data_IF_897707305452
#
_entry.id   IF_897707305452
#
_cell.length_a   1.000
_cell.length_b   1.000
_cell.length_c   1.000
_cell.angle_alpha   90.00
_cell.angle_beta   90.00
_cell.angle_gamma   90.00
#
_symmetry.space_group_name_H-M   'P 1'
#
loop_
_entity.id
_entity.type
_entity.pdbx_description
1 polymer ?
#
# COMPACT_ATOMS: atom_id res chain seq x y z
N UNK A 1 0.95 -18.81 0.91
CA UNK A 1 1.16 -17.27 1.37
C UNK A 1 2.14 -16.42 0.31
N UNK A 2 2.01 -15.33 0.12
CA UNK A 2 2.32 -15.03 -1.20
C UNK A 2 4.25 -14.17 -1.17
N UNK A 3 4.21 -14.87 -2.41
CA UNK A 3 6.13 -14.52 -2.60
C UNK A 3 6.25 -14.03 -4.18
N UNK A 4 7.49 -13.50 -3.99
CA UNK A 4 7.81 -13.19 -5.29
C UNK A 4 9.19 -13.62 -5.52
N UNK A 5 9.20 -14.62 -6.82
CA UNK A 5 10.41 -14.96 -7.15
C UNK A 5 11.45 -14.40 -7.73
N UNK A 6 12.81 -14.28 -8.23
CA UNK A 6 13.61 -13.72 -9.45
C UNK A 6 13.13 -11.99 -9.34
N UNK A 7 12.58 -11.79 -8.54
CA UNK A 7 13.11 -10.01 -8.20
C UNK A 7 14.44 -9.55 -7.34
N UNK A 8 14.51 -8.47 -7.72
CA UNK A 8 15.60 -7.25 -6.98
C UNK A 8 14.84 -6.68 -5.90
N UNK A 9 15.32 -6.50 -4.50
CA UNK A 9 14.57 -5.88 -3.90
C UNK A 9 15.37 -4.60 -3.63
N UNK A 10 15.26 -3.17 -3.52
CA UNK A 10 16.21 -2.00 -3.04
C UNK A 10 16.29 -1.91 -1.31
N UNK A 11 17.69 -2.40 -1.18
CA UNK A 11 17.80 -2.66 0.10
C UNK A 11 17.53 -1.41 1.23
N UNK A 12 17.27 -0.13 0.41
CA UNK A 12 16.99 1.46 1.28
C UNK A 12 15.59 1.08 1.39
N UNK A 13 14.73 1.46 2.17
CA UNK A 13 13.53 1.55 2.74
C UNK A 13 13.00 2.82 2.69
N UNK A 14 11.60 3.14 1.52
CA UNK A 14 11.12 4.10 1.67
C UNK A 14 10.55 4.56 3.19
N UNK A 15 10.90 6.06 3.41
CA UNK A 15 10.23 5.74 4.93
C UNK A 15 9.18 7.53 4.86
N UNK A 16 7.84 6.73 5.39
CA UNK A 16 7.03 7.68 5.31
C UNK A 16 6.49 8.25 7.02
N UNK A 17 5.96 9.66 7.08
CA UNK A 17 5.24 9.84 8.57
C UNK A 17 6.27 9.30 9.98
N UNK A 18 7.40 9.57 9.74
CA UNK A 18 8.44 9.35 11.05
C UNK A 18 9.03 8.37 11.01
N UNK A 19 8.92 6.89 9.77
CA UNK A 19 9.14 5.45 10.46
C UNK A 19 7.51 4.83 10.76
N UNK A 20 6.42 5.95 10.59
CA UNK A 20 5.20 4.59 10.71
C UNK A 20 4.81 3.63 9.94
N UNK A 21 5.41 3.96 8.41
CA UNK A 21 4.91 3.75 7.02
C UNK A 21 6.46 3.48 6.37
N UNK A 22 6.73 2.09 6.30
CA UNK A 22 8.08 1.53 5.65
C UNK A 22 7.49 0.95 4.72
N UNK A 23 8.49 0.99 3.25
CA UNK A 23 8.51 0.10 2.22
C UNK A 23 9.79 -0.14 1.09
N UNK A 24 9.74 -1.02 0.81
CA UNK A 24 10.69 -1.79 0.24
C UNK A 24 10.49 -1.85 -1.70
N UNK A 25 10.81 -1.57 -2.31
CA UNK A 25 10.75 -1.45 -3.98
C UNK A 25 11.09 -2.80 -4.26
N UNK A 26 10.27 -3.59 -4.75
CA UNK A 26 10.81 -4.83 -5.99
C UNK A 26 10.15 -4.58 -7.19
N UNK A 27 11.67 -5.22 -8.03
CA UNK A 27 11.71 -5.00 -9.36
C UNK A 27 11.32 -5.99 -9.88
N UNK A 28 10.98 -6.07 -10.48
CA UNK A 28 10.24 -7.37 -11.49
C UNK A 28 11.50 -7.65 -12.68
N UNK A 29 11.20 -8.63 -13.63
CA UNK A 29 12.06 -9.00 -14.53
C UNK A 29 11.50 -8.19 -15.76
N UNK A 30 10.55 -8.01 -15.88
CA UNK A 30 9.34 -7.26 -16.98
C UNK A 30 9.49 -5.86 -17.29
N UNK A 31 10.21 -5.38 -15.81
CA UNK A 31 10.27 -3.90 -15.86
C UNK A 31 9.73 -3.42 -15.12
N UNK A 32 8.42 -4.05 -14.44
CA UNK A 32 7.45 -3.31 -13.83
C UNK A 32 8.27 -3.27 -11.62
N UNK A 33 7.20 -2.78 -11.18
CA UNK A 33 7.55 -2.58 -9.66
C UNK A 33 6.55 -2.55 -9.02
N UNK A 34 6.27 -3.19 -7.80
CA UNK A 34 5.66 -2.96 -6.69
C UNK A 34 6.13 -2.73 -5.46
N UNK A 35 5.72 -2.14 -4.52
CA UNK A 35 5.92 -1.72 -2.95
C UNK A 35 5.95 -2.68 -2.22
N UNK A 36 6.30 -3.32 -0.94
CA UNK A 36 6.20 -4.13 -0.04
C UNK A 36 6.38 -3.23 1.83
N UNK A 37 4.97 -2.94 2.20
CA UNK A 37 5.08 -2.27 3.25
C UNK A 37 4.34 -2.93 4.28
N UNK A 38 4.92 -1.77 5.45
CA UNK A 38 4.32 -1.76 6.60
C UNK A 38 3.53 -0.68 7.51
N UNK A 39 2.16 -0.64 7.75
CA UNK A 39 1.62 0.68 8.36
C UNK A 39 1.44 0.14 9.74
N UNK A 40 2.03 0.91 10.86
CA UNK A 40 2.05 1.03 12.15
C UNK A 40 0.50 1.74 12.33
N UNK A 41 0.02 1.44 13.89
CA UNK A 41 -1.15 2.02 14.23
C UNK A 41 -1.06 4.27 13.90
N UNK A 42 -2.31 4.50 13.17
CA UNK A 42 -2.23 6.25 13.02
C UNK A 42 -3.35 6.09 12.11
N UNK A 43 -3.35 7.50 11.38
CA UNK A 43 -4.05 7.72 10.32
C UNK A 43 -3.06 8.92 9.26
N UNK A 44 -3.13 7.59 8.04
CA UNK A 44 -2.02 8.67 7.28
C UNK A 44 -2.71 8.90 5.90
N UNK A 45 -2.26 10.06 5.15
CA UNK A 45 -3.01 9.93 3.88
C UNK A 45 -2.10 10.31 2.68
N UNK A 46 -1.95 9.08 1.67
CA UNK A 46 -1.24 9.23 0.78
C UNK A 46 -1.93 9.75 -0.54
N UNK A 47 -0.97 10.66 -1.29
CA UNK A 47 -1.45 11.44 -2.51
C UNK A 47 -1.04 10.23 -4.12
N UNK A 48 -1.57 10.20 -5.21
CA UNK A 48 -1.57 8.72 -6.09
C UNK A 48 -1.18 9.83 -7.09
N UNK A 49 -0.05 9.31 -8.17
CA UNK A 49 0.39 9.82 -9.22
C UNK A 49 -0.34 9.12 -10.08
N UNK A 50 0.33 7.28 -10.38
CA UNK A 50 -0.26 6.74 -11.32
C UNK A 50 -1.36 5.48 -10.12
N UNK A 51 -2.03 5.36 -10.90
CA UNK A 51 -3.54 4.48 -10.33
C UNK A 51 -2.88 3.09 -9.62
N UNK A 52 -3.10 2.98 -8.51
CA UNK A 52 -2.78 2.04 -7.84
C UNK A 52 -3.83 0.68 -7.28
N UNK A 53 -2.98 -0.19 -6.75
CA UNK A 53 -4.15 -1.62 -6.01
C UNK A 53 -3.22 -1.83 -4.68
N UNK A 54 -3.84 -1.45 -3.81
CA UNK A 54 -3.60 -1.98 -2.13
C UNK A 54 -4.17 -3.56 -2.16
N UNK A 55 -3.13 -4.72 -2.12
CA UNK A 55 -3.70 -5.52 -1.53
C UNK A 55 -2.93 -5.95 -0.18
N UNK A 56 -3.98 -5.81 1.33
CA UNK A 56 -3.69 -5.97 2.14
C UNK A 56 -3.42 -7.50 2.61
N UNK A 57 -2.24 -8.17 3.12
CA UNK A 57 -2.03 -9.77 3.27
C UNK A 57 -2.07 -9.46 4.82
N UNK A 58 -1.79 -8.56 5.78
CA UNK A 58 -2.00 -8.89 6.94
C UNK A 58 -2.61 -7.45 7.89
N UNK A 59 -3.24 -8.08 9.27
CA UNK A 59 -3.55 -6.81 9.67
C UNK A 59 -4.94 -6.43 8.53
N UNK A 60 -5.83 -5.35 9.32
CA UNK A 60 -6.46 -4.86 8.68
C UNK A 60 -6.53 -3.22 9.26
N UNK A 61 -7.09 -2.77 8.17
CA UNK A 61 -7.40 -1.28 7.93
C UNK A 61 -8.66 -0.49 7.33
N UNK A 62 -8.63 0.71 7.79
CA UNK A 62 -9.96 1.21 7.21
C UNK A 62 -9.33 2.47 6.46
N UNK A 63 -10.22 2.64 5.42
CA UNK A 63 -9.74 3.50 4.23
C UNK A 63 -10.76 4.35 3.64
N UNK A 64 -10.52 5.72 3.25
CA UNK A 64 -11.25 6.45 2.92
C UNK A 64 -11.08 6.88 1.23
N UNK A 65 -11.36 6.98 0.31
CA UNK A 65 -10.55 7.45 -1.05
C UNK A 65 -11.52 8.90 -1.00
N UNK A 66 -10.54 9.85 -1.64
CA UNK A 66 -10.35 11.08 -1.63
C UNK A 66 -11.64 11.64 -2.56
N UNK A 67 -12.38 12.66 -1.97
CA UNK A 67 -13.46 12.90 -2.73
C UNK A 67 -14.57 12.22 -2.69
N UNK A 68 -14.59 11.40 -1.65
CA UNK A 68 -15.82 10.10 -1.57
C UNK A 68 -16.19 9.98 0.19
N UNK A 69 -17.16 9.86 0.44
CA UNK A 69 -17.38 9.54 1.65
C UNK A 69 -17.55 8.32 2.46
N UNK A 70 -17.28 7.42 1.65
CA UNK A 70 -17.20 5.78 2.00
C UNK A 70 -15.98 5.67 2.44
N UNK A 71 -16.37 5.24 3.66
CA UNK A 71 -15.01 4.65 4.97
C UNK A 71 -15.94 2.65 4.73
N UNK A 72 -14.90 2.45 3.96
CA UNK A 72 -14.24 1.16 4.04
C UNK A 72 -13.30 0.00 4.58
N UNK A 73 -14.14 -1.01 5.27
CA UNK A 73 -13.12 -2.07 6.44
C UNK A 73 -12.49 -3.13 5.55
N UNK A 74 -10.84 -3.17 5.41
CA UNK A 74 -10.07 -4.21 4.26
C UNK A 74 -9.80 -4.92 5.67
N UNK A 75 -9.51 -6.23 5.18
CA UNK A 75 -9.14 -7.36 5.98
C UNK A 75 -7.92 -7.59 4.86
N UNK A 76 -6.91 -8.66 5.55
CA UNK A 76 -6.10 -9.27 5.03
C UNK A 76 -6.89 -10.28 3.67
N UNK A 77 -6.24 -10.28 2.88
CA UNK A 77 -6.82 -11.00 1.51
C UNK A 77 -7.61 -10.26 0.79
N UNK A 78 -7.78 -8.71 1.02
CA UNK A 78 -8.72 -8.02 0.25
C UNK A 78 -7.83 -7.11 0.02
N UNK A 79 -8.20 -6.21 -1.53
CA UNK A 79 -7.46 -5.56 -2.02
C UNK A 79 -8.41 -4.13 -1.75
N UNK A 80 -8.00 -2.96 -2.47
CA UNK A 80 -8.95 -1.81 -2.84
C UNK A 80 -7.87 -1.07 -3.74
N UNK A 81 -8.98 -0.37 -5.08
CA UNK A 81 -7.60 0.30 -6.01
C UNK A 81 -7.98 1.89 -6.22
N UNK A 82 -7.06 2.62 -5.95
CA UNK A 82 -7.03 4.21 -5.96
C UNK A 82 -6.91 4.85 -7.26
N UNK A 83 -7.45 5.66 -7.75
CA UNK A 83 -7.76 6.19 -9.30
C UNK A 83 -5.68 7.10 -9.43
N UNK A 84 -5.67 7.17 -10.40
CA UNK A 84 -3.97 8.22 -10.71
C UNK A 84 -5.24 9.22 -10.32
N UNK A 85 -3.99 10.73 -9.91
CA UNK A 85 -4.26 11.82 -9.32
C UNK A 85 -5.14 11.85 -8.63
N UNK A 86 -5.55 11.37 -7.38
CA UNK A 86 -6.62 11.19 -6.35
C UNK A 86 -5.54 10.86 -4.83
N UNK A 87 -6.52 10.07 -4.39
CA UNK A 87 -5.60 9.70 -2.98
C UNK A 87 -6.67 9.09 -2.13
N UNK A 88 -6.12 8.63 -1.11
CA UNK A 88 -6.97 8.36 -0.28
C UNK A 88 -5.88 8.16 1.61
N UNK A 89 -7.19 8.01 2.12
CA UNK A 89 -6.81 7.97 3.80
C UNK A 89 -6.97 6.63 4.13
N UNK A 90 -5.60 6.18 5.26
CA UNK A 90 -6.09 5.10 5.91
C UNK A 90 -5.69 4.93 7.08
N UNK A 91 -6.32 4.26 8.08
CA UNK A 91 -6.44 4.38 9.32
C UNK A 91 -6.03 2.76 10.15
N UNK A 92 -5.39 2.21 10.68
CA UNK A 92 -4.06 1.23 11.31
C UNK A 92 -4.65 1.44 12.62
N UNK A 93 -5.74 0.91 13.21
CA UNK A 93 -6.31 1.33 14.96
C UNK A 93 -5.16 0.28 15.63
N UNK A 94 -4.62 -1.23 15.49
CA UNK A 94 -4.29 -1.59 15.74
C UNK A 94 -3.20 -2.62 15.17
N UNK A 95 -2.25 -3.28 16.01
CA UNK A 95 -0.98 -3.93 15.38
C UNK A 95 -0.52 -3.50 13.68
N UNK A 96 -0.02 -4.18 12.81
CA UNK A 96 0.67 -3.61 11.96
C UNK A 96 -0.25 -4.23 10.67
N UNK A 97 -0.64 -3.39 9.89
CA UNK A 97 -1.04 -3.64 8.70
C UNK A 97 -0.07 -3.60 7.35
N UNK A 98 0.11 -5.07 7.00
CA UNK A 98 1.08 -5.35 5.53
C UNK A 98 0.23 -5.50 4.55
N UNK A 99 1.00 -4.49 3.49
CA UNK A 99 0.24 -4.33 1.70
C UNK A 99 1.63 -4.40 0.44
N UNK A 100 1.16 -5.29 -0.11
CA UNK A 100 1.92 -4.80 -1.42
C UNK A 100 0.88 -3.42 -2.04
N UNK A 101 1.53 -3.12 -2.62
CA UNK A 101 1.10 -2.12 -3.43
C UNK A 101 1.64 -1.91 -5.02
N UNK A 102 0.79 -2.21 -5.87
CA UNK A 102 0.94 -2.06 -7.36
C UNK A 102 0.73 -0.88 -7.70
N UNK A 103 1.69 -0.44 -9.04
CA UNK A 103 1.51 0.43 -9.97
C UNK A 103 0.28 0.15 -11.03
N UNK A 104 -0.94 0.20 -11.24
CA UNK A 104 -1.37 0.24 -12.55
C UNK A 104 -1.32 0.90 -13.54
N UNK A 105 -0.94 0.45 -14.97
CA UNK A 105 -0.57 1.13 -15.83
C UNK A 105 -1.58 1.69 -16.83
N UNK A 106 -2.22 2.64 -17.42
CA UNK A 106 -3.08 2.79 -18.13
C UNK A 106 -3.05 2.04 -19.13
#
# INVERSE_FOLDING_TARGET
MTSFPNVTVDAKANVYFDGRVISHTVHFTDGTKKTLGLIYPGRFHFGTAAAERMEIIAGTCVITIDGTKDVRTIEAGSAFDVAGNSGFTIVVEDGICEYICSFLTA
#
